data_IF_981425734377
#
_entry.id   IF_981425734377
#
_cell.length_a   1.000
_cell.length_b   1.000
_cell.length_c   1.000
_cell.angle_alpha   90.00
_cell.angle_beta   90.00
_cell.angle_gamma   90.00
#
_symmetry.space_group_name_H-M   'P 1'
#
loop_
_entity.id
_entity.type
_entity.pdbx_description
1 polymer ?
#
# COMPACT_ATOMS: atom_id res chain seq x y z
N UNK A 1 32.07 -19.82 19.44
CA UNK A 1 31.12 -20.09 18.31
C UNK A 1 30.20 -21.08 18.78
N UNK A 2 29.15 -20.82 18.81
CA UNK A 2 28.76 -22.20 20.04
C UNK A 2 28.21 -23.77 19.44
N UNK A 3 27.80 -23.57 18.01
CA UNK A 3 26.95 -24.62 17.40
C UNK A 3 27.53 -25.35 16.54
N UNK A 4 29.03 -24.36 15.91
CA UNK A 4 29.77 -24.78 14.81
C UNK A 4 28.94 -25.35 13.00
N UNK A 5 27.88 -25.70 12.87
CA UNK A 5 27.17 -26.23 12.18
C UNK A 5 26.93 -24.54 11.12
N UNK A 6 26.92 -25.65 9.87
CA UNK A 6 26.52 -24.98 8.47
C UNK A 6 24.84 -24.18 8.75
N UNK A 7 24.76 -23.43 8.78
CA UNK A 7 23.28 -22.60 8.61
C UNK A 7 22.55 -23.11 7.27
N UNK A 8 21.33 -23.49 7.77
CA UNK A 8 20.47 -24.11 6.47
C UNK A 8 20.96 -24.92 5.75
N UNK A 9 22.32 -26.01 6.39
CA UNK A 9 22.59 -27.15 5.49
C UNK A 9 21.37 -27.63 4.82
N UNK A 10 22.01 -28.02 3.26
CA UNK A 10 21.05 -29.01 3.20
C UNK A 10 19.69 -28.26 2.73
N UNK A 11 19.00 -27.24 3.31
CA UNK A 11 18.07 -26.31 2.35
C UNK A 11 18.28 -25.54 1.07
N UNK A 12 17.35 -25.50 -0.16
CA UNK A 12 17.56 -24.91 -1.14
C UNK A 12 17.61 -23.04 -0.89
N UNK A 13 18.21 -22.27 -1.70
CA UNK A 13 18.52 -20.94 -1.16
C UNK A 13 17.45 -20.56 -1.58
N UNK A 14 16.01 -20.69 -2.24
CA UNK A 14 14.93 -20.37 -2.18
C UNK A 14 14.16 -20.08 -1.31
N UNK A 15 13.98 -21.53 -0.63
CA UNK A 15 12.92 -21.48 0.42
C UNK A 15 13.59 -21.12 1.25
N UNK A 16 14.76 -20.74 1.56
CA UNK A 16 15.57 -20.02 2.85
C UNK A 16 15.39 -18.53 2.85
N UNK A 17 15.33 -17.85 1.49
CA UNK A 17 15.30 -16.84 1.06
C UNK A 17 13.54 -16.08 1.56
N UNK A 18 12.30 -17.11 1.06
CA UNK A 18 10.96 -17.00 1.59
C UNK A 18 10.86 -17.46 2.81
N UNK A 19 11.32 -18.12 3.42
CA UNK A 19 10.65 -18.75 4.73
C UNK A 19 11.48 -17.59 5.83
N UNK A 20 12.89 -17.24 5.30
CA UNK A 20 13.12 -16.02 6.39
C UNK A 20 12.05 -14.47 6.11
N UNK A 21 12.03 -14.26 5.09
CA UNK A 21 11.29 -13.04 4.29
C UNK A 21 9.68 -13.14 5.29
N UNK A 22 9.19 -14.16 5.07
CA UNK A 22 7.85 -14.31 5.78
C UNK A 22 7.98 -14.06 7.39
N UNK A 23 9.29 -14.66 7.87
CA UNK A 23 9.25 -15.22 9.35
C UNK A 23 8.59 -16.54 9.82
N UNK A 24 8.71 -17.39 8.54
CA UNK A 24 8.40 -19.10 8.73
C UNK A 24 9.28 -19.62 8.97
N UNK A 25 10.49 -19.55 8.91
CA UNK A 25 11.63 -19.85 8.88
C UNK A 25 13.26 -19.32 9.59
N UNK A 26 13.11 -19.91 10.62
CA UNK A 26 14.38 -19.13 11.79
C UNK A 26 15.65 -20.90 12.02
N UNK A 27 16.72 -20.41 12.13
CA UNK A 27 17.58 -21.65 12.32
C UNK A 27 17.03 -22.05 14.33
N UNK A 28 16.98 -23.56 13.77
CA UNK A 28 16.84 -24.29 15.45
C UNK A 28 17.62 -23.88 16.03
N UNK A 29 16.61 -23.56 17.28
CA UNK A 29 17.99 -23.30 18.78
C UNK A 29 17.70 -24.96 19.62
N UNK A 30 19.20 -25.32 19.40
CA UNK A 30 19.20 -26.72 20.20
C UNK A 30 18.97 -26.69 22.00
N UNK A 31 18.50 -27.74 22.39
CA UNK A 31 17.83 -27.59 23.41
C UNK A 31 18.93 -27.71 24.83
N UNK A 32 20.26 -28.17 24.50
CA UNK A 32 21.28 -28.38 24.98
C UNK A 32 21.85 -26.84 25.08
N UNK A 33 21.54 -26.29 24.38
CA UNK A 33 22.77 -24.72 25.08
C UNK A 33 21.83 -24.07 25.90
N UNK A 34 23.18 -23.42 26.93
CA UNK A 34 22.27 -22.60 27.55
C UNK A 34 21.58 -21.40 27.58
N UNK A 35 20.64 -21.59 28.10
CA UNK A 35 18.90 -20.32 28.66
C UNK A 35 19.52 -18.53 28.10
N UNK A 36 21.15 -18.40 28.12
CA UNK A 36 21.22 -17.24 28.24
C UNK A 36 21.58 -17.14 26.77
N UNK A 37 21.69 -18.09 26.08
CA UNK A 37 22.05 -17.82 24.50
C UNK A 37 20.42 -17.87 24.01
N UNK A 38 20.16 -19.13 24.26
CA UNK A 38 18.54 -19.36 23.50
C UNK A 38 18.04 -17.93 23.42
N UNK A 39 17.99 -17.23 25.03
CA UNK A 39 17.42 -15.75 25.28
C UNK A 39 17.86 -15.29 24.10
N UNK A 40 19.22 -14.93 24.14
CA UNK A 40 19.41 -13.94 23.24
C UNK A 40 19.57 -13.80 21.84
N UNK A 41 19.50 -15.24 21.27
CA UNK A 41 19.37 -15.57 19.85
C UNK A 41 17.58 -14.91 19.67
N UNK A 42 17.24 -15.38 20.56
CA UNK A 42 15.49 -15.28 20.52
C UNK A 42 14.80 -13.52 20.45
N UNK A 43 15.89 -13.03 20.59
CA UNK A 43 15.57 -11.70 21.29
C UNK A 43 16.35 -11.45 19.79
N UNK A 44 17.60 -11.43 19.33
CA UNK A 44 18.06 -11.35 17.52
C UNK A 44 17.51 -11.11 16.75
N UNK A 45 16.61 -12.69 16.72
CA UNK A 45 15.92 -13.19 15.39
C UNK A 45 14.44 -12.79 15.20
N UNK A 46 14.16 -11.49 16.18
CA UNK A 46 12.88 -10.75 16.16
C UNK A 46 12.42 -10.35 15.06
N UNK A 47 11.35 -10.32 14.10
CA UNK A 47 10.81 -9.87 12.70
C UNK A 47 10.74 -8.85 12.95
N UNK A 48 10.03 -7.53 14.18
CA UNK A 48 10.31 -6.42 13.72
C UNK A 48 11.82 -5.94 14.09
N UNK A 49 12.25 -5.34 13.68
CA UNK A 49 13.89 -4.72 13.40
C UNK A 49 13.69 -4.11 14.64
N UNK A 50 12.76 -3.04 15.12
CA UNK A 50 12.53 -2.06 16.44
C UNK A 50 12.59 -3.22 17.92
N UNK A 51 12.33 -4.42 17.65
CA UNK A 51 11.97 -5.28 19.25
C UNK A 51 13.79 -6.22 18.94
N UNK A 52 14.42 -6.00 18.41
CA UNK A 52 16.11 -6.25 18.76
C UNK A 52 16.67 -5.60 19.14
N UNK A 53 17.63 -6.38 20.18
CA UNK A 53 18.51 -5.24 21.14
C UNK A 53 19.70 -4.96 20.62
N UNK A 54 19.62 -3.64 20.70
CA UNK A 54 20.99 -2.59 20.44
C UNK A 54 22.26 -3.50 20.57
N UNK A 55 23.56 -3.28 19.38
CA UNK A 55 24.77 -4.13 20.29
C UNK A 55 25.21 -3.45 21.68
N UNK A 56 24.63 -2.78 22.53
CA UNK A 56 25.04 -2.21 23.75
C UNK A 56 24.58 -3.00 24.44
N UNK A 57 23.05 -3.56 24.50
CA UNK A 57 22.58 -3.79 24.92
C UNK A 57 23.42 -5.76 24.84
N UNK A 58 23.38 -5.99 24.06
CA UNK A 58 23.56 -7.23 23.91
C UNK A 58 24.88 -7.94 24.51
N UNK A 59 26.25 -6.24 24.93
CA UNK A 59 27.24 -6.66 25.57
C UNK A 59 26.60 -6.93 27.08
N UNK A 60 25.74 -5.88 27.31
CA UNK A 60 25.19 -5.88 29.07
C UNK A 60 24.55 -7.26 28.75
N UNK A 61 23.77 -7.57 28.28
CA UNK A 61 23.18 -9.21 28.57
C UNK A 61 24.69 -10.39 28.93
N UNK A 62 25.67 -10.37 27.45
CA UNK A 62 26.07 -10.83 27.50
C UNK A 62 27.60 -11.28 29.21
N UNK A 63 27.60 -9.68 29.46
CA UNK A 63 27.94 -9.68 31.17
C UNK A 63 27.63 -10.04 32.12
N UNK A 64 26.21 -9.91 32.29
CA UNK A 64 25.41 -10.28 33.16
C UNK A 64 25.42 -12.02 32.95
N UNK A 65 25.16 -12.26 32.12
CA UNK A 65 24.94 -14.00 31.96
C UNK A 65 26.41 -14.83 31.72
N UNK A 66 27.26 -13.95 31.83
CA UNK A 66 29.08 -14.26 31.34
C UNK A 66 28.50 -15.91 32.13
N UNK A 67 28.13 -16.32 33.63
CA UNK A 67 28.53 -16.98 34.57
C UNK A 67 28.04 -18.31 33.99
N UNK A 68 26.81 -17.86 32.96
CA UNK A 68 25.98 -18.99 32.78
C UNK A 68 26.22 -19.50 31.01
N UNK A 69 27.49 -18.23 30.71
CA UNK A 69 27.77 -19.01 29.49
C UNK A 69 29.25 -19.91 29.00
N UNK A 70 29.96 -19.58 30.05
CA UNK A 70 31.54 -19.91 30.47
C UNK A 70 31.00 -21.28 31.27
N UNK A 71 30.45 -22.01 30.93
CA UNK A 71 30.24 -23.52 31.81
C UNK A 71 31.40 -24.34 31.28
N UNK A 72 32.47 -24.22 30.49
CA UNK A 72 32.86 -24.79 29.84
C UNK A 72 34.38 -24.40 30.35
N UNK A 73 34.88 -25.29 31.36
CA UNK A 73 35.84 -25.28 31.72
C UNK A 73 37.09 -25.88 31.09
N UNK A 74 36.06 -27.22 30.77
CA UNK A 74 37.08 -28.02 30.19
C UNK A 74 36.87 -28.34 28.58
N UNK A 75 37.15 -28.38 27.69
CA UNK A 75 37.77 -28.79 26.36
C UNK A 75 36.58 -29.97 25.90
N UNK A 76 36.57 -30.15 25.99
CA UNK A 76 36.02 -32.30 25.96
C UNK A 76 34.51 -32.03 26.35
N UNK A 77 33.86 -31.12 26.81
CA UNK A 77 32.58 -30.83 27.36
C UNK A 77 31.88 -29.60 26.24
N UNK A 78 32.55 -28.96 25.99
CA UNK A 78 32.34 -28.25 24.55
C UNK A 78 31.97 -29.16 23.58
N UNK A 79 33.37 -29.52 23.33
CA UNK A 79 33.23 -30.58 22.05
C UNK A 79 32.23 -31.25 21.59
N UNK A 80 31.81 -32.08 23.22
CA UNK A 80 30.95 -32.55 23.13
C UNK A 80 29.06 -31.88 22.59
N UNK A 81 28.76 -30.97 23.69
CA UNK A 81 27.89 -29.84 23.13
C UNK A 81 27.80 -29.64 21.65
N UNK A 82 29.17 -29.04 21.05
CA UNK A 82 28.76 -28.59 19.85
C UNK A 82 28.06 -29.77 19.12
N UNK A 83 28.84 -31.47 18.88
CA UNK A 83 27.97 -32.46 18.25
C UNK A 83 26.57 -32.88 18.78
N UNK A 84 26.63 -32.53 19.96
CA UNK A 84 24.55 -32.81 20.24
C UNK A 84 24.41 -31.79 19.55
N UNK A 85 24.10 -30.24 19.37
CA UNK A 85 23.84 -29.16 18.87
C UNK A 85 23.90 -29.40 17.26
N UNK A 86 24.88 -29.72 16.68
CA UNK A 86 24.97 -30.11 15.28
C UNK A 86 24.20 -30.76 14.78
N UNK A 87 23.99 -32.35 15.78
CA UNK A 87 22.94 -32.97 15.52
C UNK A 87 21.48 -32.79 15.26
N UNK A 88 21.22 -32.17 16.53
CA UNK A 88 20.04 -31.61 16.98
C UNK A 88 19.65 -30.52 15.75
N UNK A 89 20.06 -29.67 15.16
CA UNK A 89 20.29 -28.59 14.31
C UNK A 89 19.55 -29.23 13.04
N UNK A 90 20.74 -30.18 12.37
CA UNK A 90 20.49 -30.97 11.04
C UNK A 90 18.94 -31.67 11.14
N UNK A 91 18.84 -32.58 12.32
CA UNK A 91 17.86 -33.47 12.52
C UNK A 91 16.26 -32.55 12.36
N UNK A 92 16.63 -31.44 12.66
CA UNK A 92 15.19 -30.24 12.83
C UNK A 92 15.44 -30.20 11.30
N UNK A 93 16.41 -29.30 10.59
CA UNK A 93 16.52 -28.87 9.23
C UNK A 93 16.13 -29.86 8.09
N UNK A 94 16.41 -30.88 8.12
CA UNK A 94 15.57 -32.02 7.44
C UNK A 94 14.49 -31.87 7.27
N UNK A 95 13.61 -31.84 8.36
CA UNK A 95 11.97 -31.53 7.71
C UNK A 95 12.07 -30.56 7.08
N UNK A 96 12.57 -29.51 6.74
CA UNK A 96 12.89 -28.39 5.36
C UNK A 96 12.97 -28.87 4.30
N UNK A 97 13.73 -29.69 4.51
CA UNK A 97 14.36 -30.57 2.96
C UNK A 97 13.50 -31.18 2.48
N UNK A 98 12.47 -32.11 2.73
CA UNK A 98 11.28 -32.36 1.98
C UNK A 98 10.15 -31.76 1.49
N UNK A 99 9.89 -30.39 1.68
CA UNK A 99 8.94 -29.20 1.71
C UNK A 99 9.13 -28.83 0.45
N UNK A 100 8.42 -29.43 -0.77
CA UNK A 100 8.75 -28.67 -2.08
C UNK A 100 7.99 -27.22 -2.09
N UNK A 101 9.28 -26.79 -2.68
CA UNK A 101 9.26 -25.25 -3.31
C UNK A 101 7.57 -24.80 -3.52
N UNK A 102 7.19 -25.45 -4.55
CA UNK A 102 6.34 -25.39 -5.19
C UNK A 102 4.34 -24.76 -4.57
N UNK A 103 4.96 -25.83 -2.99
CA UNK A 103 3.81 -25.80 -2.23
C UNK A 103 4.19 -24.50 -1.16
N UNK A 104 5.32 -24.72 -1.18
CA UNK A 104 5.84 -23.13 -0.14
C UNK A 104 5.30 -21.14 -0.29
N UNK A 105 5.61 -21.75 -1.61
CA UNK A 105 4.98 -20.42 -2.76
C UNK A 105 3.69 -20.31 -2.80
N UNK A 106 3.10 -19.48 -1.88
CA UNK A 106 1.54 -19.57 -0.96
C UNK A 106 0.44 -19.10 -2.80
N UNK A 107 1.11 -18.80 -3.64
CA UNK A 107 0.04 -18.33 -5.08
C UNK A 107 0.84 -18.81 -6.00
N UNK A 108 0.70 -19.66 -6.54
CA UNK A 108 1.03 -20.43 -7.83
C UNK A 108 0.95 -18.86 -9.28
N UNK A 109 1.69 -19.33 -9.93
CA UNK A 109 2.45 -18.23 -10.66
C UNK A 109 0.97 -18.19 -11.75
N UNK A 110 0.32 -19.07 -11.59
CA UNK A 110 -1.52 -19.02 -12.32
C UNK A 110 -2.15 -18.08 -11.42
N UNK A 111 -2.17 -17.63 -9.91
CA UNK A 111 -3.18 -17.88 -9.19
C UNK A 111 -2.57 -16.03 -9.03
N UNK A 112 -1.26 -15.70 -8.69
CA UNK A 112 -0.80 -14.31 -9.33
C UNK A 112 -1.16 -13.62 -10.96
N UNK A 113 -1.48 -14.49 -11.83
CA UNK A 113 -1.64 -13.76 -13.06
C UNK A 113 -3.25 -13.70 -12.93
N UNK A 114 -3.93 -14.39 -12.21
CA UNK A 114 -5.44 -14.21 -12.19
C UNK A 114 -5.58 -12.89 -11.48
N UNK A 115 -4.81 -12.67 -10.23
CA UNK A 115 -4.97 -11.24 -9.12
C UNK A 115 -4.67 -10.04 -10.04
N UNK A 116 -3.41 -9.97 -10.82
CA UNK A 116 -3.32 -9.40 -11.46
C UNK A 116 -4.56 -8.92 -12.37
N UNK A 117 -4.97 -10.17 -13.36
CA UNK A 117 -6.18 -9.82 -14.44
C UNK A 117 -7.64 -9.11 -13.80
N UNK A 118 -7.85 -9.63 -12.27
CA UNK A 118 -9.03 -8.79 -11.18
C UNK A 118 -8.22 -7.13 -11.23
N UNK A 119 -7.15 -6.93 -10.70
CA UNK A 119 -6.59 -5.47 -10.74
C UNK A 119 -6.74 -4.79 -11.60
N UNK A 120 -6.27 -5.39 -12.73
CA UNK A 120 -6.79 -4.85 -14.06
C UNK A 120 -8.29 -4.20 -14.72
N UNK A 121 -8.81 -5.62 -14.54
CA UNK A 121 -10.32 -5.05 -15.27
C UNK A 121 -10.97 -4.08 -13.92
N UNK A 122 -10.74 -4.19 -12.56
CA UNK A 122 -10.61 -2.75 -11.46
C UNK A 122 -10.69 -1.62 -12.28
N UNK A 123 -8.98 -1.87 -12.87
CA UNK A 123 -8.33 -0.09 -12.92
C UNK A 123 -9.39 0.55 -14.84
N UNK A 124 -9.82 -1.07 -15.32
CA UNK A 124 -10.18 -0.75 -16.65
C UNK A 124 -12.02 0.48 -16.45
N UNK A 125 -12.44 -0.21 -15.29
CA UNK A 125 -14.22 -0.05 -14.75
C UNK A 125 -13.57 1.25 -14.15
N UNK A 126 -12.76 1.78 -13.56
CA UNK A 126 -12.87 3.17 -13.25
C UNK A 126 -12.12 3.96 -14.00
N UNK A 127 -11.39 3.66 -15.15
CA UNK A 127 -11.06 4.75 -16.63
C UNK A 127 -11.97 5.03 -17.01
N UNK A 128 -13.30 3.82 -17.64
CA UNK A 128 -14.26 4.12 -18.41
C UNK A 128 -15.71 4.73 -17.70
N UNK A 129 -15.28 4.75 -15.76
CA UNK A 129 -16.60 5.35 -15.10
C UNK A 129 -16.06 7.26 -15.45
N UNK A 130 -14.67 7.07 -15.41
CA UNK A 130 -14.00 8.49 -15.70
C UNK A 130 -14.49 9.47 -16.86
N UNK A 131 -14.48 8.69 -17.98
CA UNK A 131 -14.28 8.85 -19.57
C UNK A 131 -15.58 9.00 -20.01
N UNK A 132 -16.71 8.61 -19.31
CA UNK A 132 -18.10 8.99 -19.39
C UNK A 132 -18.70 10.34 -18.69
N UNK A 133 -17.96 10.51 -17.89
CA UNK A 133 -18.36 11.61 -16.72
C UNK A 133 -17.76 13.01 -17.38
N UNK A 134 -16.30 12.46 -18.19
CA UNK A 134 -15.83 14.05 -18.81
C UNK A 134 -16.79 14.27 -19.75
N UNK A 135 -16.89 12.91 -20.75
CA UNK A 135 -18.32 13.23 -22.40
C UNK A 135 -19.17 13.62 -21.74
N UNK A 136 -19.82 13.73 -20.37
CA UNK A 136 -21.28 14.36 -20.19
C UNK A 136 -20.85 15.67 -19.80
N UNK A 137 -19.61 16.33 -18.91
CA UNK A 137 -19.17 17.47 -18.70
C UNK A 137 -19.16 18.48 -19.92
N UNK A 138 -18.33 17.82 -20.94
CA UNK A 138 -17.54 18.50 -22.02
C UNK A 138 -19.42 18.89 -22.69
N UNK A 139 -20.38 17.74 -23.05
CA UNK A 139 -21.24 18.06 -23.61
C UNK A 139 -22.55 19.65 -22.73
N UNK A 140 -22.36 19.51 -21.21
CA UNK A 140 -23.18 20.35 -20.70
C UNK A 140 -22.07 22.24 -20.66
N UNK A 141 -20.70 22.11 -21.47
CA UNK A 141 -19.98 22.72 -21.51
C UNK A 141 -19.94 23.54 -22.81
N UNK A 142 -20.39 22.85 -23.91
CA UNK A 142 -20.70 23.23 -25.10
C UNK A 142 -21.88 23.86 -25.01
N UNK A 143 -22.85 23.20 -24.51
CA UNK A 143 -24.33 23.50 -24.33
C UNK A 143 -24.49 24.82 -23.96
N UNK A 144 -23.64 24.83 -22.83
CA UNK A 144 -23.24 26.36 -21.70
C UNK A 144 -22.82 27.55 -22.99
N UNK A 145 -21.68 26.91 -23.27
CA UNK A 145 -21.24 27.79 -24.29
C UNK A 145 -21.70 28.37 -25.41
N UNK A 146 -22.50 27.12 -26.02
CA UNK A 146 -23.67 28.08 -27.29
C UNK A 146 -24.70 28.94 -26.44
N UNK A 147 -25.45 28.74 -25.53
CA UNK A 147 -26.43 29.59 -24.96
C UNK A 147 -25.82 30.99 -24.82
N UNK A 148 -24.17 31.23 -24.26
CA UNK A 148 -23.94 32.14 -24.12
C UNK A 148 -23.37 33.19 -24.83
N UNK A 149 -23.42 32.78 -26.08
CA UNK A 149 -23.09 32.97 -27.54
C UNK A 149 -24.27 33.56 -28.05
N UNK A 150 -25.65 32.93 -27.95
CA UNK A 150 -26.97 33.66 -28.62
C UNK A 150 -27.38 34.87 -27.95
N UNK A 151 -27.16 34.67 -26.29
CA UNK A 151 -27.05 36.24 -25.24
C UNK A 151 -26.65 36.98 -26.02
N UNK A 152 -25.21 37.02 -26.41
CA UNK A 152 -23.90 37.86 -26.83
C UNK A 152 -24.67 38.51 -28.71
N UNK A 153 -25.06 37.69 -28.57
CA UNK A 153 -25.30 38.40 -30.18
C UNK A 153 -26.97 38.84 -29.87
N UNK A 154 -28.29 38.78 -29.36
CA UNK A 154 -28.64 39.35 -28.64
C UNK A 154 -29.10 40.46 -28.05
N UNK A 155 -27.92 40.65 -27.11
CA UNK A 155 -27.41 41.81 -26.61
C UNK A 155 -26.90 43.02 -27.09
N UNK A 156 -26.30 42.32 -28.84
CA UNK A 156 -25.52 43.68 -29.53
C UNK A 156 -26.70 44.00 -30.53
N UNK A 157 -27.65 43.05 -30.52
CA UNK A 157 -29.09 43.51 -31.65
C UNK A 157 -30.07 44.51 -30.81
N UNK A 158 -29.90 44.56 -29.49
CA UNK A 158 -30.96 45.31 -28.49
C UNK A 158 -29.86 46.88 -28.59
N UNK A 159 -28.59 46.93 -28.33
CA UNK A 159 -28.13 47.58 -28.67
C UNK A 159 -28.41 48.13 -29.56
N UNK A 160 -27.88 47.83 -31.11
CA UNK A 160 -28.34 48.49 -32.21
C UNK A 160 -29.62 49.33 -32.58
N UNK A 161 -30.40 48.39 -32.31
CA UNK A 161 -32.13 49.24 -31.72
C UNK A 161 -31.61 50.39 -31.02
N UNK A 162 -31.58 50.43 -29.66
CA UNK A 162 -31.57 51.46 -29.24
C UNK A 162 -30.53 52.56 -29.42
N UNK A 163 -30.02 52.38 -30.25
CA UNK A 163 -28.91 53.30 -30.70
C UNK A 163 -29.58 53.98 -32.14
N UNK A 164 -30.41 53.49 -32.47
CA UNK A 164 -31.18 53.86 -33.98
C UNK A 164 -32.29 54.53 -33.24
N UNK A 165 -33.17 54.55 -32.42
CA UNK A 165 -34.12 54.91 -31.48
C UNK A 165 -33.93 56.20 -30.90
N UNK A 166 -32.60 56.46 -30.68
CA UNK A 166 -31.90 57.43 -29.79
C UNK A 166 -32.71 57.38 -28.35
N UNK A 167 -33.29 56.29 -27.60
CA UNK A 167 -33.26 56.11 -26.70
C UNK A 167 -32.58 56.42 -25.39
N UNK A 168 -31.85 58.17 -25.01
CA UNK A 168 -31.34 58.75 -23.81
C UNK A 168 -31.99 58.65 -22.64
N UNK A 169 -32.11 57.92 -22.24
CA UNK A 169 -32.06 57.27 -20.27
C UNK A 169 -33.33 56.91 -20.19
N UNK A 170 -33.03 55.53 -19.45
CA UNK A 170 -33.33 54.94 -17.78
C UNK A 170 -32.60 54.44 -17.78
N UNK A 171 -31.33 53.83 -17.10
CA UNK A 171 -30.01 53.42 -16.63
C UNK A 171 -31.53 52.26 -15.72
N UNK A 172 -32.39 51.13 -16.50
CA UNK A 172 -32.77 50.42 -15.84
C UNK A 172 -31.33 49.74 -15.41
N UNK A 173 -32.10 48.83 -13.98
CA UNK A 173 -30.80 48.10 -12.95
C UNK A 173 -31.00 47.12 -13.46
N UNK A 174 -31.18 47.03 -14.74
CA UNK A 174 -30.89 45.90 -15.59
C UNK A 174 -29.12 45.30 -14.68
N UNK A 175 -29.24 44.12 -13.98
CA UNK A 175 -28.20 43.12 -14.12
C UNK A 175 -27.35 43.15 -14.90
N UNK A 176 -26.74 44.07 -15.56
CA UNK A 176 -25.44 43.71 -16.81
C UNK A 176 -25.43 42.35 -16.92
N UNK A 177 -24.96 41.76 -18.28
CA UNK A 177 -25.08 41.08 -18.60
C UNK A 177 -23.45 40.25 -18.39
N UNK A 178 -22.63 41.17 -18.57
CA UNK A 178 -20.99 41.33 -17.36
C UNK A 178 -21.43 40.92 -15.95
N UNK A 179 -22.11 41.61 -15.15
CA UNK A 179 -22.32 41.08 -13.85
C UNK A 179 -22.87 39.69 -13.71
N UNK A 180 -23.95 39.05 -14.52
CA UNK A 180 -24.41 37.65 -14.64
C UNK A 180 -23.34 36.94 -15.03
N UNK A 181 -22.82 37.41 -16.61
CA UNK A 181 -21.57 36.37 -16.53
C UNK A 181 -20.11 36.06 -15.87
N UNK A 182 -19.90 37.10 -14.54
CA UNK A 182 -19.51 37.21 -13.70
C UNK A 182 -19.68 36.35 -12.61
N UNK A 183 -20.61 36.47 -12.21
CA UNK A 183 -21.37 35.45 -10.97
C UNK A 183 -21.88 34.07 -11.75
N UNK A 184 -22.32 33.45 -12.97
CA UNK A 184 -22.27 32.17 -13.60
C UNK A 184 -20.72 31.89 -13.55
N UNK A 185 -19.79 32.72 -14.13
CA UNK A 185 -18.47 31.88 -13.96
C UNK A 185 -17.39 31.25 -12.60
N UNK A 186 -17.76 32.11 -12.00
CA UNK A 186 -18.06 32.03 -10.52
C UNK A 186 -18.63 30.89 -10.14
N UNK A 187 -19.64 30.45 -10.16
CA UNK A 187 -20.72 29.40 -9.69
C UNK A 187 -19.84 28.22 -10.37
N UNK A 188 -19.39 28.38 -11.88
CA UNK A 188 -18.84 27.05 -12.78
C UNK A 188 -17.35 26.96 -12.09
N UNK A 189 -16.86 28.23 -11.76
CA UNK A 189 -15.27 27.74 -11.50
C UNK A 189 -15.70 26.79 -9.65
N UNK A 190 -16.47 27.42 -9.22
CA UNK A 190 -16.46 27.00 -7.68
C UNK A 190 -17.19 25.50 -7.82
N UNK A 191 -18.06 25.21 -8.68
CA UNK A 191 -18.30 23.52 -8.82
C UNK A 191 -17.45 22.75 -9.27
N UNK A 192 -16.72 23.28 -10.40
CA UNK A 192 -15.77 22.23 -10.82
C UNK A 192 -14.45 22.00 -10.10
N UNK A 193 -13.85 22.86 -8.99
CA UNK A 193 -12.85 23.03 -8.42
C UNK A 193 -13.26 21.59 -7.26
N UNK A 194 -14.46 20.87 -7.32
CA UNK A 194 -14.89 19.41 -6.36
C UNK A 194 -14.17 18.38 -7.17
N UNK A 195 -14.68 18.62 -8.86
CA UNK A 195 -14.88 17.53 -9.46
C UNK A 195 -13.38 16.77 -9.86
N UNK A 196 -12.08 17.67 -8.90
CA UNK A 196 -10.39 17.35 -9.17
C UNK A 196 -9.98 16.29 -8.45
N UNK A 197 -10.89 15.72 -7.72
CA UNK A 197 -11.08 14.82 -6.66
C UNK A 197 -11.16 13.17 -6.31
N UNK A 198 -10.11 12.37 -7.21
CA UNK A 198 -10.64 11.50 -7.61
C UNK A 198 -11.12 10.20 -6.57
N UNK A 199 -10.58 10.17 -5.32
CA UNK A 199 -10.82 9.29 -4.24
C UNK A 199 -12.49 9.91 -3.73
N UNK A 200 -12.64 10.99 -3.61
CA UNK A 200 -14.59 11.67 -3.07
C UNK A 200 -15.49 10.87 -3.77
N UNK A 201 -15.66 10.74 -5.13
CA UNK A 201 -16.14 10.19 -5.87
C UNK A 201 -16.91 8.70 -5.79
N UNK A 202 -15.44 7.93 -5.29
CA UNK A 202 -15.37 6.76 -5.20
C UNK A 202 -15.76 6.19 -3.92
N UNK A 203 -15.58 7.01 -2.82
CA UNK A 203 -16.38 6.96 -1.85
C UNK A 203 -17.95 6.79 -1.84
N UNK A 204 -18.81 7.80 -2.53
CA UNK A 204 -20.32 7.73 -3.03
C UNK A 204 -20.79 6.30 -3.37
N UNK A 205 -20.02 6.28 -4.39
CA UNK A 205 -20.31 4.61 -4.78
C UNK A 205 -20.20 3.34 -4.31
N UNK A 206 -19.13 3.35 -3.82
CA UNK A 206 -19.05 2.42 -2.42
C UNK A 206 -19.76 2.34 -1.46
N UNK A 207 -20.55 3.07 -0.94
CA UNK A 207 -21.88 3.40 0.14
C UNK A 207 -22.74 3.33 -1.17
N UNK A 208 -23.29 3.80 -1.95
CA UNK A 208 -24.44 3.14 -2.96
C UNK A 208 -24.37 1.60 -2.69
N UNK A 209 -23.11 0.58 -3.63
CA UNK A 209 -23.25 -0.52 -3.94
C UNK A 209 -23.63 -1.26 -2.35
N UNK A 210 -22.87 -0.95 -1.45
CA UNK A 210 -23.15 -1.66 -0.16
C UNK A 210 -24.62 -1.88 0.07
N UNK A 211 -25.57 -0.72 0.14
CA UNK A 211 -26.68 -0.07 0.20
C UNK A 211 -27.71 -1.49 -0.25
N UNK A 212 -27.37 -1.20 -1.68
CA UNK A 212 -28.16 -2.51 -2.75
C UNK A 212 -27.99 -4.08 -2.42
N UNK A 213 -26.85 -4.13 -1.84
CA UNK A 213 -26.24 -5.69 -1.23
C UNK A 213 -26.45 -6.27 0.06
N UNK A 214 -27.94 -5.51 0.92
CA UNK A 214 -28.76 -5.50 2.23
C UNK A 214 -29.89 -5.26 2.04
N UNK A 215 -30.58 -5.50 0.62
CA UNK A 215 -31.93 -5.91 0.47
C UNK A 215 -31.99 -6.85 0.08
#
# INVERSE_FOLDING_TARGET
>A
MITCAVPYNNIDAAAVIWGVAKGSLNLPIPSSIPEGFKSLMTMCWKQQPSNRPTFQQIITYLDIKKSEIILFEQEQEYEELTRLCSREINENLTKYSTIDISSIIQLTNEQLIEKRKEEFEYIADIRKCYEIRIQQINKLYIELKTLMIELEQREQIIKQKEYLLNIKGKKRTIYTISKARQKSLEIFKAATRNFNDPINLLSQKKRHMKKENKE
#
